data_IF_492849194511
#
_entry.id   IF_492849194511
#
_cell.length_a   1.000
_cell.length_b   1.000
_cell.length_c   1.000
_cell.angle_alpha   90.00
_cell.angle_beta   90.00
_cell.angle_gamma   90.00
#
_symmetry.space_group_name_H-M   'P 1'
#
loop_
_entity.id
_entity.type
_entity.pdbx_description
1 polymer ?
#
# COMPACT_ATOMS: atom_id res chain seq x y z
N UNK A 1 -27.12 -8.31 0.20
CA UNK A 1 -25.52 -7.93 -0.20
C UNK A 1 -25.66 -6.72 -0.43
N UNK A 2 -25.34 -5.25 -0.18
CA UNK A 2 -25.46 -3.90 -0.67
C UNK A 2 -24.83 -4.15 -1.58
N UNK A 3 -25.34 -3.51 -3.05
CA UNK A 3 -24.65 -3.52 -3.55
C UNK A 3 -23.25 -2.63 -3.91
N UNK A 4 -21.98 -2.94 -3.53
CA UNK A 4 -20.90 -2.25 -3.48
C UNK A 4 -20.35 -1.62 -4.50
N UNK A 5 -20.64 -0.32 -5.18
CA UNK A 5 -19.89 0.00 -6.53
C UNK A 5 -18.68 0.60 -6.28
N UNK A 6 -17.78 -0.33 -6.87
CA UNK A 6 -16.52 0.27 -6.64
C UNK A 6 -16.31 1.08 -8.04
N UNK A 7 -15.42 2.09 -8.24
CA UNK A 7 -15.29 3.27 -8.99
C UNK A 7 -13.59 3.28 -9.22
N UNK A 8 -12.73 3.77 -10.05
CA UNK A 8 -11.63 4.23 -10.15
C UNK A 8 -11.30 5.35 -9.43
N UNK A 9 -10.11 5.75 -8.89
CA UNK A 9 -9.90 7.24 -7.94
C UNK A 9 -9.24 7.66 -9.15
N UNK A 10 -10.04 9.35 -9.64
CA UNK A 10 -9.67 10.18 -10.35
C UNK A 10 -8.68 10.35 -10.99
N UNK A 11 -7.54 10.36 -9.77
CA UNK A 11 -6.09 10.75 -9.74
C UNK A 11 -4.94 9.83 -9.39
N UNK A 12 -5.41 8.38 -9.12
CA UNK A 12 -4.42 7.73 -8.85
C UNK A 12 -4.68 6.24 -8.96
N UNK A 13 -3.95 5.50 -10.31
CA UNK A 13 -3.74 4.26 -10.88
C UNK A 13 -3.97 3.28 -9.73
N UNK A 14 -4.90 2.23 -9.73
CA UNK A 14 -5.15 0.61 -8.92
C UNK A 14 -5.56 1.42 -7.41
N UNK A 15 -6.08 1.96 -7.09
CA UNK A 15 -6.62 3.43 -6.05
C UNK A 15 -8.16 2.83 -6.74
N UNK A 16 -8.81 2.88 -5.92
CA UNK A 16 -10.66 2.46 -5.86
C UNK A 16 -11.42 3.13 -5.04
N UNK A 17 -12.41 3.93 -5.10
CA UNK A 17 -13.26 4.45 -4.00
C UNK A 17 -14.69 3.84 -3.97
N UNK A 18 -15.21 4.23 -3.03
CA UNK A 18 -16.62 3.72 -2.90
C UNK A 18 -17.29 4.81 -1.60
N UNK A 19 -18.88 4.51 -1.77
CA UNK A 19 -19.46 5.24 -1.13
C UNK A 19 -19.56 6.87 -1.51
N UNK A 20 -20.65 7.49 -0.50
CA UNK A 20 -20.83 9.02 -0.31
C UNK A 20 -19.46 10.09 -0.58
N UNK A 21 -19.56 11.17 -1.08
CA UNK A 21 -18.54 12.16 -0.68
C UNK A 21 -17.74 12.31 0.74
N UNK A 22 -18.53 12.24 1.60
CA UNK A 22 -19.14 12.37 3.12
C UNK A 22 -18.50 11.04 3.32
N UNK A 23 -18.42 9.88 3.47
CA UNK A 23 -18.24 9.04 4.13
C UNK A 23 -17.09 7.82 2.22
N UNK A 24 -16.00 8.50 2.00
CA UNK A 24 -15.71 7.72 1.21
C UNK A 24 -14.68 6.11 1.50
N UNK A 25 -14.92 5.20 1.12
CA UNK A 25 -14.03 4.19 1.33
C UNK A 25 -13.01 3.57 0.21
N UNK A 26 -11.51 3.59 1.13
CA UNK A 26 -10.12 3.61 -0.21
C UNK A 26 -10.39 2.03 -0.43
N UNK A 27 -9.63 1.69 -1.59
CA UNK A 27 -9.35 0.28 -1.88
C UNK A 27 -8.26 0.20 -2.52
N UNK A 28 -7.49 -0.74 -2.72
CA UNK A 28 -6.69 -1.36 -3.80
C UNK A 28 -6.94 -2.58 -4.62
N UNK A 29 -6.28 -2.88 -5.87
CA UNK A 29 -6.75 -3.79 -6.51
C UNK A 29 -5.69 -4.85 -5.94
N UNK A 30 -6.64 -6.34 -5.84
CA UNK A 30 -5.48 -7.03 -4.64
C UNK A 30 -4.53 -7.61 -5.96
N UNK A 31 -3.33 -7.78 -5.53
CA UNK A 31 -2.57 -8.19 -6.58
C UNK A 31 -1.97 -9.66 -6.46
N UNK A 32 -2.57 -10.24 -4.78
CA UNK A 32 -2.32 -11.67 -4.79
C UNK A 32 -3.80 -11.79 -4.29
N UNK A 33 -4.64 -12.29 -5.17
CA UNK A 33 -6.26 -12.70 -4.67
C UNK A 33 -6.32 -13.78 -3.92
N UNK A 34 -7.37 -13.71 -2.89
CA UNK A 34 -7.66 -14.61 -1.89
C UNK A 34 -6.38 -14.60 -0.64
N UNK A 35 -5.13 -13.18 -1.16
CA UNK A 35 -4.77 -13.14 0.15
C UNK A 35 -5.31 -12.06 0.97
N UNK A 36 -4.81 -12.04 2.62
CA UNK A 36 -5.45 -10.77 3.43
C UNK A 36 -3.90 -10.77 4.11
N UNK A 37 -3.66 -8.92 4.11
CA UNK A 37 -2.47 -9.26 5.38
C UNK A 37 -2.62 -9.04 6.54
N UNK A 38 -3.75 -7.68 7.02
CA UNK A 38 -3.58 -7.40 8.31
C UNK A 38 -5.59 -7.82 8.83
N UNK A 39 -6.73 -8.31 7.95
CA UNK A 39 -7.51 -8.42 8.24
C UNK A 39 -8.43 -7.84 7.34
N UNK A 40 -7.99 -6.78 6.79
CA UNK A 40 -8.85 -6.13 6.16
C UNK A 40 -9.72 -6.68 4.90
N UNK A 41 -11.08 -6.73 4.71
CA UNK A 41 -11.84 -7.07 3.95
C UNK A 41 -11.39 -6.85 2.66
N UNK A 42 -12.12 -8.30 1.51
CA UNK A 42 -11.95 -8.37 0.42
C UNK A 42 -13.12 -8.49 -0.18
N UNK A 43 -13.07 -8.10 -1.43
CA UNK A 43 -13.87 -7.77 -1.80
C UNK A 43 -14.42 -8.02 -3.51
N UNK A 44 -15.49 -8.96 -3.90
CA UNK A 44 -15.31 -9.06 -5.34
C UNK A 44 -16.10 -8.00 -6.02
N UNK A 45 -15.27 -7.18 -7.07
CA UNK A 45 -16.38 -6.94 -8.14
C UNK A 45 -16.19 -6.55 -9.47
N UNK A 46 -16.77 -7.15 -10.42
CA UNK A 46 -17.13 -7.47 -11.78
C UNK A 46 -15.60 -8.63 -12.22
N UNK A 47 -15.40 -9.19 -11.16
CA UNK A 47 -14.82 -10.48 -11.40
C UNK A 47 -13.26 -10.24 -10.91
N UNK A 48 -13.08 -8.86 -10.39
CA UNK A 48 -11.38 -8.64 -9.82
C UNK A 48 -11.70 -8.13 -8.21
N UNK A 49 -10.66 -8.78 -7.60
CA UNK A 49 -10.68 -8.32 -6.27
C UNK A 49 -9.61 -7.25 -5.56
N UNK A 50 -10.46 -6.66 -4.64
CA UNK A 50 -10.01 -5.59 -4.03
C UNK A 50 -10.28 -5.62 -2.75
N UNK A 51 -8.92 -4.68 -1.70
CA UNK A 51 -8.42 -4.74 -0.71
C UNK A 51 -9.20 -3.58 0.09
N UNK A 52 -10.03 -3.38 1.20
CA UNK A 52 -9.94 -2.09 2.10
C UNK A 52 -9.02 -2.02 2.38
N UNK A 53 -8.38 -0.32 2.09
CA UNK A 53 -7.75 0.52 2.61
C UNK A 53 -7.97 1.02 3.73
N UNK A 54 -8.19 1.26 5.00
CA UNK A 54 -8.10 2.00 6.46
C UNK A 54 -7.43 3.39 6.64
N UNK A 55 -7.35 4.58 6.04
CA UNK A 55 -6.95 5.65 6.08
C UNK A 55 -6.53 5.55 7.32
N UNK A 56 -7.54 5.52 8.64
CA UNK A 56 -6.95 5.78 10.10
C UNK A 56 -5.67 5.02 10.76
N UNK A 57 -5.16 3.63 9.50
CA UNK A 57 -3.80 2.53 9.93
C UNK A 57 -2.89 3.08 9.08
N UNK A 58 -3.20 3.91 7.46
CA UNK A 58 -2.41 4.10 6.71
C UNK A 58 -2.05 5.62 6.47
N UNK A 59 -1.32 6.35 6.22
CA UNK A 59 -0.66 7.53 6.30
C UNK A 59 -0.93 8.11 5.08
N UNK A 60 -0.43 6.81 4.17
CA UNK A 60 -0.36 6.85 2.66
C UNK A 60 -1.89 7.02 2.30
N UNK A 61 -2.97 6.09 2.75
CA UNK A 61 -4.23 6.28 2.54
C UNK A 61 -5.26 7.80 2.96
N UNK A 62 -4.81 7.65 4.19
CA UNK A 62 -4.88 9.53 4.69
C UNK A 62 -4.44 10.45 3.42
N UNK A 63 -3.37 10.50 3.16
CA UNK A 63 -2.95 11.18 2.01
C UNK A 63 -3.34 11.33 0.83
N UNK A 64 -3.57 10.15 0.29
CA UNK A 64 -4.47 10.11 -0.98
C UNK A 64 -6.21 10.02 -1.19
N UNK A 65 -6.58 10.60 0.03
CA UNK A 65 -7.77 11.27 0.55
C UNK A 65 -7.56 12.97 0.81
N UNK A 66 -7.00 13.20 1.25
CA UNK A 66 -6.42 14.62 1.88
C UNK A 66 -6.27 15.12 0.73
N UNK A 67 -5.60 14.52 -0.34
CA UNK A 67 -5.47 15.49 -2.19
C UNK A 67 -3.96 16.08 -1.89
N UNK A 68 -3.05 16.07 -1.03
CA UNK A 68 -1.77 16.57 -1.55
C UNK A 68 -1.23 15.62 -3.01
N UNK A 69 -0.47 16.76 -4.27
CA UNK A 69 0.11 16.05 -5.34
C UNK A 69 0.98 15.01 -4.93
N UNK A 70 0.57 13.61 -5.14
CA UNK A 70 1.38 12.57 -4.95
C UNK A 70 1.60 12.16 -6.53
N UNK A 71 1.80 12.95 -7.55
CA UNK A 71 2.05 12.91 -8.79
C UNK A 71 2.97 11.65 -8.98
N UNK A 72 4.04 11.29 -8.24
CA UNK A 72 4.99 10.49 -8.42
C UNK A 72 4.23 8.70 -7.87
N UNK A 73 3.55 8.75 -7.45
CA UNK A 73 3.02 7.59 -7.05
C UNK A 73 2.40 6.84 -8.68
N UNK A 74 3.47 6.06 -9.61
CA UNK A 74 2.70 6.00 -10.01
C UNK A 74 3.10 4.39 -10.48
N UNK A 75 2.41 3.69 -11.42
CA UNK A 75 2.40 1.90 -11.44
C UNK A 75 3.79 1.20 -12.02
N UNK A 76 4.63 2.23 -12.49
CA UNK A 76 6.32 1.57 -12.33
C UNK A 76 7.55 2.30 -11.35
N UNK A 77 6.62 3.06 -10.31
CA UNK A 77 7.22 3.43 -9.32
C UNK A 77 8.65 2.46 -8.90
N UNK A 78 9.85 2.81 -8.72
CA UNK A 78 10.97 2.18 -7.59
C UNK A 78 11.27 3.24 -6.36
N UNK A 79 10.72 2.40 -5.47
CA UNK A 79 10.78 3.23 -4.31
C UNK A 79 11.31 2.80 -2.81
N UNK A 80 12.11 3.46 -1.69
CA UNK A 80 12.38 2.93 -1.15
C UNK A 80 11.33 3.91 0.12
N UNK A 81 10.73 2.35 0.95
CA UNK A 81 9.79 2.98 2.25
C UNK A 81 10.39 2.21 3.32
N UNK A 82 10.68 3.67 3.97
CA UNK A 82 11.53 3.79 5.21
C UNK A 82 10.23 3.48 6.73
N UNK A 83 10.86 2.58 7.38
CA UNK A 83 9.85 2.24 8.66
C UNK A 83 8.96 1.15 8.40
N UNK A 84 8.72 0.24 7.61
CA UNK A 84 7.98 -0.49 6.67
C UNK A 84 7.02 -1.49 7.52
N UNK A 85 7.41 -1.48 9.05
CA UNK A 85 6.57 -2.64 9.90
C UNK A 85 6.38 -3.57 10.11
N UNK A 86 4.81 -4.00 10.14
CA UNK A 86 4.74 -5.24 9.42
C UNK A 86 4.47 -5.76 8.15
N UNK A 87 4.49 -4.22 7.46
CA UNK A 87 3.81 -4.22 6.10
C UNK A 87 2.65 -3.81 5.74
N UNK A 88 1.68 -3.16 6.98
CA UNK A 88 0.31 -2.60 6.26
C UNK A 88 0.06 -1.85 5.39
N UNK A 89 0.71 -0.75 4.94
CA UNK A 89 0.49 -0.08 4.17
C UNK A 89 1.18 -0.30 2.88
N UNK A 90 2.80 -0.62 3.10
CA UNK A 90 3.29 -1.50 1.84
C UNK A 90 2.94 -2.19 1.15
N UNK A 91 1.74 -2.93 2.08
CA UNK A 91 1.08 -4.26 0.66
C UNK A 91 0.11 -3.49 -0.15
N UNK A 92 -0.29 -2.53 0.05
CA UNK A 92 -1.47 -1.42 -0.39
C UNK A 92 -0.26 -0.64 -1.55
N UNK A 93 0.44 -0.20 -1.20
CA UNK A 93 1.91 0.38 -2.20
C UNK A 93 2.24 -0.71 -3.28
N UNK A 94 2.25 -2.03 -2.89
CA UNK A 94 2.59 -3.05 -3.59
C UNK A 94 1.34 -3.21 -4.90
N UNK A 95 0.28 -3.15 -4.16
CA UNK A 95 -0.81 -3.32 -5.19
C UNK A 95 -1.04 -1.79 -6.40
N UNK A 96 -0.25 -0.59 -6.11
CA UNK A 96 -0.46 0.30 -6.64
C UNK A 96 0.95 0.35 -7.71
N UNK A 97 2.05 -0.10 -7.28
CA UNK A 97 3.08 0.03 -8.14
C UNK A 97 3.50 -1.01 -8.51
N UNK A 98 2.65 -2.08 -9.50
CA UNK A 98 2.53 -3.70 -9.18
C UNK A 98 3.89 -3.56 -10.84
N UNK A 99 3.92 -2.60 -11.61
CA UNK A 99 5.32 -2.89 -12.09
C UNK A 99 6.97 -2.58 -11.83
N UNK A 100 6.68 -1.44 -10.59
CA UNK A 100 8.38 -1.10 -9.77
C UNK A 100 8.55 -1.92 -8.54
N UNK A 101 9.30 -1.53 -7.90
CA UNK A 101 9.85 -2.48 -6.78
C UNK A 101 9.85 -1.16 -5.65
N UNK A 102 9.56 -2.35 -4.51
CA UNK A 102 9.83 -1.42 -3.43
C UNK A 102 10.51 -1.81 -2.42
N UNK A 103 11.78 -1.01 -1.84
CA UNK A 103 12.45 -1.29 -0.91
C UNK A 103 11.87 -1.42 0.67
N UNK A 104 11.59 -1.89 1.45
CA UNK A 104 11.28 -1.92 2.66
C UNK A 104 11.94 -1.96 3.94
N UNK A 105 12.33 -1.00 4.03
CA UNK A 105 13.45 -0.73 5.11
C UNK A 105 12.57 -1.07 6.63
N UNK A 106 13.27 -1.99 7.51
CA UNK A 106 12.55 -2.15 8.72
C UNK A 106 13.91 -2.35 9.88
N UNK A 107 13.93 -1.69 11.24
CA UNK A 107 14.92 -1.81 11.88
C UNK A 107 14.49 -3.31 12.97
N UNK A 108 13.38 -3.33 13.21
CA UNK A 108 12.87 -4.39 14.66
C UNK A 108 13.10 -5.62 13.55
N UNK A 109 13.19 -6.10 14.42
CA UNK A 109 13.36 -7.92 14.17
C UNK A 109 11.86 -8.49 13.81
N UNK A 110 11.13 -8.26 15.11
CA UNK A 110 9.97 -8.97 14.89
C UNK A 110 9.19 -8.22 14.16
N UNK A 111 9.16 -6.78 14.13
CA UNK A 111 8.46 -6.40 12.88
C UNK A 111 8.81 -6.93 11.64
N UNK A 112 10.45 -6.91 11.27
CA UNK A 112 10.62 -7.71 10.06
C UNK A 112 10.20 -9.22 9.67
N UNK A 113 9.63 -10.13 10.30
CA UNK A 113 9.71 -11.22 10.49
C UNK A 113 8.11 -11.15 9.70
N UNK A 114 7.34 -10.16 10.48
CA UNK A 114 5.89 -9.96 10.37
C UNK A 114 5.83 -9.69 8.24
N UNK A 115 6.76 -8.53 8.34
CA UNK A 115 6.82 -7.95 6.82
C UNK A 115 7.30 -9.06 5.76
N UNK A 116 8.20 -9.95 5.91
CA UNK A 116 8.72 -10.92 5.41
C UNK A 116 7.56 -11.67 4.73
N UNK A 117 6.65 -12.63 5.79
CA UNK A 117 5.70 -13.71 6.07
C UNK A 117 4.29 -12.63 4.96
N UNK A 118 4.08 -11.17 5.14
CA UNK A 118 3.16 -10.13 4.45
C UNK A 118 3.44 -10.28 3.08
N UNK A 119 4.74 -10.13 2.69
CA UNK A 119 5.30 -9.82 1.65
C UNK A 119 5.55 -11.05 0.56
N UNK A 120 5.89 -12.13 1.19
CA UNK A 120 6.55 -13.29 0.64
C UNK A 120 5.46 -13.68 -0.51
N UNK A 121 4.70 -13.47 -0.86
CA UNK A 121 4.03 -13.79 -2.24
C UNK A 121 3.53 -12.21 -3.12
N UNK A 122 4.52 -11.43 -2.80
CA UNK A 122 4.80 -10.01 -3.69
C UNK A 122 6.13 -10.21 -4.14
N UNK A 123 6.11 -10.11 -5.62
CA UNK A 123 7.20 -10.58 -5.77
C UNK A 123 8.00 -8.31 -6.23
N UNK A 124 6.94 -7.74 -5.90
CA UNK A 124 7.54 -6.52 -6.18
C UNK A 124 7.90 -5.22 -4.63
N UNK A 125 8.02 -6.61 -3.46
CA UNK A 125 8.87 -5.76 -2.01
C UNK A 125 10.07 -6.92 -2.18
N UNK A 126 11.07 -5.60 -1.21
CA UNK A 126 12.00 -6.45 -1.12
C UNK A 126 12.30 -5.85 0.60
N UNK A 127 12.09 -6.75 1.41
CA UNK A 127 12.55 -6.61 2.61
C UNK A 127 13.97 -6.28 3.30
N UNK A 128 14.42 -4.93 3.91
CA UNK A 128 15.57 -5.16 4.04
C UNK A 128 15.92 -4.54 5.65
N UNK A 129 16.34 -5.51 6.33
CA UNK A 129 16.70 -5.62 7.48
C UNK A 129 17.62 -4.60 8.16
N UNK A 130 17.77 -2.76 8.51
CA UNK A 130 18.37 -2.01 8.85
C UNK A 130 18.25 -0.81 9.34
N UNK A 131 19.02 -0.10 9.96
CA UNK A 131 18.39 1.18 10.88
C UNK A 131 18.45 2.45 8.97
N UNK A 132 17.37 2.90 9.29
CA UNK A 132 17.28 3.73 8.33
C UNK A 132 18.24 5.19 8.55
N UNK A 133 18.91 5.40 9.23
CA UNK A 133 19.53 6.32 10.41
C UNK A 133 21.06 6.17 9.07
N UNK A 134 21.70 5.13 8.85
CA UNK A 134 22.88 4.76 8.21
C UNK A 134 22.82 4.80 6.67
N UNK A 135 21.43 5.33 6.12
CA UNK A 135 21.63 4.91 4.96
C UNK A 135 22.22 6.16 3.92
N UNK A 136 23.01 5.81 3.27
CA UNK A 136 23.59 6.68 2.07
C UNK A 136 23.75 6.70 0.80
N UNK A 137 22.25 6.79 0.17
CA UNK A 137 21.72 6.31 -1.11
C UNK A 137 20.55 8.08 -1.75
N UNK A 138 21.40 8.37 -3.06
CA UNK A 138 20.38 9.30 -3.74
C UNK A 138 18.85 8.41 -4.16
N UNK A 139 18.33 7.94 -3.16
CA UNK A 139 16.98 7.12 -3.60
C UNK A 139 15.47 8.15 -3.33
N UNK A 140 14.76 7.98 -4.43
CA UNK A 140 13.62 8.90 -3.62
C UNK A 140 12.58 7.82 -2.30
N UNK A 141 12.69 8.60 -1.22
CA UNK A 141 12.78 7.82 -0.37
C UNK A 141 11.19 8.18 0.29
N UNK A 142 10.32 7.60 0.53
CA UNK A 142 8.79 7.52 1.29
C UNK A 142 9.34 7.50 2.56
N UNK A 143 8.75 8.13 3.59
CA UNK A 143 9.28 8.52 4.96
C UNK A 143 7.85 8.72 5.61
N UNK A 144 7.23 8.22 6.20
CA UNK A 144 5.66 8.32 6.56
C UNK A 144 5.63 8.26 8.09
N UNK A 145 7.10 8.85 8.48
CA UNK A 145 6.90 9.34 10.33
C UNK A 145 6.00 10.23 10.64
N UNK A 146 5.60 9.95 11.53
CA UNK A 146 4.83 11.22 12.76
C UNK A 146 5.50 12.47 13.28
#
# INVERSE_FOLDING_TARGET
MSDINIRAHPKFSNVYISGAPNNLRLYSKNLVPGNRVYGEKLITFKGEEYREWDPFRSKLAAMILEKPSLEFLTKDLNCLYLGAASGTTISHLSDIVYHGVIYGVEFAERSMRQLIQNSDKRKNIIPILSDANFFKLPAFAISLAP
#
